data_IF_798500843820
#
_entry.id   IF_798500843820
#
_cell.length_a   1.000
_cell.length_b   1.000
_cell.length_c   1.000
_cell.angle_alpha   90.00
_cell.angle_beta   90.00
_cell.angle_gamma   90.00
#
_symmetry.space_group_name_H-M   'P 1'
#
loop_
_entity.id
_entity.type
_entity.pdbx_description
1 polymer ?
#
# COMPACT_ATOMS: atom_id res chain seq x y z
N UNK A 1 4.69 -22.94 -9.81
CA UNK A 1 5.15 -21.45 -9.94
C UNK A 1 6.41 -21.36 -9.03
N UNK A 2 7.05 -20.49 -9.44
CA UNK A 2 8.20 -19.90 -8.47
C UNK A 2 7.72 -18.99 -7.08
N UNK A 3 7.85 -19.43 -5.67
CA UNK A 3 7.77 -18.64 -4.48
C UNK A 3 9.19 -17.12 -4.95
N UNK A 4 8.58 -16.35 -4.67
CA UNK A 4 9.20 -15.05 -4.31
C UNK A 4 10.87 -15.14 -4.11
N UNK A 5 11.11 -15.38 -3.30
CA UNK A 5 12.50 -15.85 -2.73
C UNK A 5 13.00 -17.01 -3.49
N UNK A 6 12.62 -17.76 -4.63
CA UNK A 6 13.20 -18.60 -4.89
C UNK A 6 13.69 -17.64 -6.52
N UNK A 7 13.36 -17.32 -6.92
CA UNK A 7 14.02 -16.11 -7.91
C UNK A 7 14.64 -15.05 -7.04
N UNK A 8 15.12 -14.41 -5.78
CA UNK A 8 16.23 -13.83 -5.36
C UNK A 8 17.64 -14.49 -5.38
N UNK A 9 18.28 -14.24 -5.95
CA UNK A 9 20.01 -14.60 -6.63
C UNK A 9 20.23 -14.86 -5.27
N UNK A 10 21.45 -16.03 -5.41
CA UNK A 10 22.52 -16.37 -4.28
C UNK A 10 23.57 -15.47 -4.56
N UNK A 11 24.29 -15.45 -3.61
CA UNK A 11 25.63 -14.79 -3.81
C UNK A 11 26.20 -15.38 -2.09
N UNK A 12 28.04 -15.45 -2.61
CA UNK A 12 28.70 -16.22 -1.46
C UNK A 12 29.25 -15.07 -0.54
N UNK A 13 28.98 -15.16 0.61
CA UNK A 13 28.93 -14.51 1.80
C UNK A 13 29.85 -14.92 2.85
N UNK A 14 30.85 -14.09 3.26
CA UNK A 14 31.65 -14.72 4.57
C UNK A 14 31.35 -14.63 6.07
N UNK A 15 31.73 -16.90 6.16
CA UNK A 15 30.92 -17.60 7.33
C UNK A 15 30.94 -16.76 8.67
N UNK A 16 29.84 -16.68 9.44
CA UNK A 16 30.00 -15.89 10.62
C UNK A 16 29.85 -17.34 12.07
N UNK A 17 30.29 -18.63 11.50
CA UNK A 17 30.09 -19.50 12.53
C UNK A 17 31.36 -19.07 13.39
N UNK A 18 30.96 -19.52 14.72
CA UNK A 18 32.13 -19.55 15.78
C UNK A 18 33.76 -20.10 15.54
N UNK A 19 33.82 -20.88 14.38
CA UNK A 19 35.20 -21.65 13.94
C UNK A 19 35.29 -21.11 12.54
N UNK A 20 34.61 -20.74 11.80
CA UNK A 20 34.63 -20.47 10.57
C UNK A 20 36.19 -19.03 10.66
N UNK A 21 36.65 -19.46 8.95
CA UNK A 21 38.00 -18.42 8.91
C UNK A 21 37.44 -17.17 8.14
N UNK A 22 38.10 -16.20 7.59
CA UNK A 22 38.06 -15.65 6.69
C UNK A 22 37.78 -15.89 5.50
N UNK A 23 38.44 -16.95 4.94
CA UNK A 23 38.43 -17.63 3.76
C UNK A 23 37.03 -18.41 3.55
N UNK A 24 36.36 -19.10 4.40
CA UNK A 24 35.11 -19.47 4.79
C UNK A 24 33.58 -18.80 3.86
N UNK A 25 33.24 -19.14 3.17
CA UNK A 25 31.81 -18.80 2.59
C UNK A 25 30.64 -19.62 2.39
N UNK A 26 29.78 -19.22 2.66
CA UNK A 26 28.44 -19.58 2.56
C UNK A 26 27.67 -18.79 1.51
N UNK A 27 26.68 -19.99 0.93
CA UNK A 27 25.66 -19.30 0.11
C UNK A 27 24.39 -18.62 0.61
N UNK A 28 24.07 -17.56 0.51
CA UNK A 28 22.93 -16.53 0.99
C UNK A 28 22.32 -16.02 -0.24
N UNK A 29 21.10 -15.99 0.16
CA UNK A 29 19.95 -15.66 -0.61
C UNK A 29 20.46 -13.61 -0.84
N UNK A 30 20.31 -12.83 -1.55
CA UNK A 30 20.42 -11.79 -1.47
C UNK A 30 18.76 -10.89 -1.13
N UNK A 31 18.67 -10.82 0.36
CA UNK A 31 17.59 -10.07 0.70
C UNK A 31 17.37 -8.86 0.40
N UNK A 32 18.44 -7.61 0.11
CA UNK A 32 19.14 -5.97 -0.35
C UNK A 32 18.04 -6.12 -1.59
N UNK A 33 18.01 -7.46 -2.88
CA UNK A 33 17.53 -7.26 -3.83
C UNK A 33 16.08 -7.20 -4.24
N UNK A 34 15.03 -6.52 -4.47
CA UNK A 34 13.92 -6.16 -4.69
C UNK A 34 13.57 -5.77 -5.79
N UNK A 35 12.86 -6.51 -6.53
CA UNK A 35 12.34 -5.82 -8.11
C UNK A 35 10.82 -5.15 -7.98
N UNK A 36 11.43 -4.15 -9.00
CA UNK A 36 9.97 -3.55 -9.15
C UNK A 36 9.75 -3.45 -10.79
N UNK A 37 8.13 -3.35 -10.64
CA UNK A 37 7.31 -3.63 -11.91
C UNK A 37 7.77 -2.77 -12.70
N UNK A 38 8.28 -3.10 -14.07
CA UNK A 38 8.31 -2.03 -14.96
C UNK A 38 7.33 -0.88 -15.14
N UNK A 39 7.79 0.07 -15.49
CA UNK A 39 7.17 1.61 -15.50
C UNK A 39 5.94 1.51 -16.76
N UNK A 40 6.32 0.63 -17.84
CA UNK A 40 4.81 0.85 -18.53
C UNK A 40 4.29 0.06 -18.24
N UNK A 41 4.63 -1.08 -17.13
CA UNK A 41 2.88 -1.83 -16.74
C UNK A 41 2.30 -0.89 -15.55
N UNK A 42 3.51 -0.67 -14.39
CA UNK A 42 2.78 -0.13 -13.66
C UNK A 42 2.03 1.19 -13.81
N UNK A 43 2.37 2.15 -15.04
CA UNK A 43 1.66 3.12 -14.83
C UNK A 43 0.29 3.07 -15.89
N UNK A 44 0.38 2.01 -16.06
CA UNK A 44 -1.19 1.70 -16.87
C UNK A 44 -2.29 0.69 -16.24
N UNK A 45 -2.64 1.68 -15.67
CA UNK A 45 -4.39 0.76 -15.05
C UNK A 45 -4.89 -0.31 -15.71
N UNK A 46 -4.79 -0.41 -17.25
CA UNK A 46 -5.32 -1.34 -18.18
C UNK A 46 -5.10 -2.61 -17.64
N UNK A 47 -4.18 -2.84 -17.14
CA UNK A 47 -2.76 -3.96 -16.80
C UNK A 47 -3.48 -4.18 -15.42
N UNK A 48 -4.47 -3.51 -14.74
CA UNK A 48 -4.68 -4.19 -13.27
C UNK A 48 -6.78 -3.89 -13.41
N UNK A 49 -6.77 -4.67 -12.07
CA UNK A 49 -8.09 -4.71 -12.13
C UNK A 49 -8.19 -4.34 -10.26
N UNK A 50 -9.18 -3.38 -10.12
CA UNK A 50 -9.58 -3.16 -8.61
C UNK A 50 -10.70 -4.24 -8.07
N UNK A 51 -9.64 -3.81 -6.65
CA UNK A 51 -10.48 -5.48 -5.60
C UNK A 51 -10.44 -5.04 -4.34
N UNK A 52 -11.36 -5.02 -3.78
CA UNK A 52 -11.77 -5.05 -2.51
C UNK A 52 -11.43 -6.27 -1.67
N UNK A 53 -10.75 -5.97 -0.74
CA UNK A 53 -9.90 -6.69 0.23
C UNK A 53 -11.56 -7.14 1.58
N UNK A 54 -11.92 -8.46 1.42
CA UNK A 54 -12.97 -9.16 2.30
C UNK A 54 -12.53 -9.38 3.74
N UNK A 55 -12.85 -9.26 4.36
CA UNK A 55 -13.04 -9.89 6.23
C UNK A 55 -11.62 -9.39 6.05
N UNK A 56 -10.49 -11.19 6.96
CA UNK A 56 -9.54 -10.81 7.34
C UNK A 56 -8.46 -11.22 6.64
N UNK A 57 -8.75 -10.93 5.00
CA UNK A 57 -8.11 -12.09 4.14
C UNK A 57 -6.33 -11.54 4.03
N UNK A 58 -5.75 -12.54 4.28
CA UNK A 58 -4.26 -12.17 4.28
C UNK A 58 -4.14 -12.26 2.51
N UNK A 59 -2.69 -11.40 2.18
CA UNK A 59 -2.46 -11.44 0.80
C UNK A 59 -2.49 -12.63 0.02
N UNK A 60 -2.05 -14.36 0.80
CA UNK A 60 -1.87 -15.19 0.10
C UNK A 60 -3.30 -15.92 0.36
N UNK A 61 -4.27 -15.82 0.84
CA UNK A 61 -5.62 -15.68 0.53
C UNK A 61 -6.27 -14.93 -0.95
N UNK A 62 -5.85 -14.23 -0.94
CA UNK A 62 -6.21 -13.22 -1.99
C UNK A 62 -5.56 -13.70 -2.91
N UNK A 63 -4.09 -13.95 -3.23
CA UNK A 63 -3.56 -14.95 -4.52
C UNK A 63 -4.39 -15.79 -4.80
N UNK A 64 -4.65 -16.85 -4.01
CA UNK A 64 -5.10 -18.37 -4.20
C UNK A 64 -6.31 -18.03 -4.18
N UNK A 65 -7.55 -16.88 -4.17
CA UNK A 65 -8.63 -16.40 -5.06
C UNK A 65 -8.77 -15.96 -6.15
N UNK A 66 -7.88 -15.04 -6.60
CA UNK A 66 -7.44 -14.73 -7.71
C UNK A 66 -6.76 -15.30 -8.95
N UNK A 67 -5.88 -15.79 -8.42
CA UNK A 67 -4.58 -16.57 -9.29
C UNK A 67 -4.62 -18.18 -9.51
N UNK A 68 -5.75 -18.72 -8.35
CA UNK A 68 -5.52 -19.89 -7.68
C UNK A 68 -4.02 -20.58 -7.47
N UNK A 69 -3.46 -19.63 -7.01
CA UNK A 69 -1.67 -19.92 -6.42
C UNK A 69 -1.15 -19.18 -5.23
N UNK A 70 -1.41 -19.66 -3.84
CA UNK A 70 -0.86 -18.83 -2.87
C UNK A 70 0.12 -18.43 -3.09
N UNK A 71 0.97 -18.78 -3.83
CA UNK A 71 2.78 -18.17 -3.66
C UNK A 71 2.84 -17.49 -4.85
N UNK A 72 1.81 -16.52 -4.98
CA UNK A 72 2.02 -15.52 -6.23
C UNK A 72 1.28 -13.82 -4.63
N UNK A 73 1.23 -14.34 -4.02
CA UNK A 73 0.79 -13.08 -3.20
C UNK A 73 2.24 -11.81 -3.14
N UNK A 74 3.45 -12.50 -3.68
CA UNK A 74 4.25 -11.01 -3.17
C UNK A 74 3.70 -10.38 -4.67
N UNK A 75 3.15 -10.50 -6.07
CA UNK A 75 2.82 -10.42 -7.09
C UNK A 75 1.41 -9.18 -6.78
N UNK A 76 0.67 -9.78 -5.59
CA UNK A 76 -0.34 -8.36 -5.12
C UNK A 76 0.58 -7.51 -4.53
N UNK A 77 1.23 -7.88 -3.74
CA UNK A 77 1.90 -6.70 -2.91
C UNK A 77 3.28 -5.80 -3.34
N UNK A 78 3.63 -6.19 -4.68
CA UNK A 78 4.25 -5.69 -5.59
C UNK A 78 3.70 -4.85 -6.59
N UNK A 79 2.13 -5.19 -7.02
CA UNK A 79 1.31 -4.39 -7.72
C UNK A 79 0.54 -3.03 -6.58
N UNK A 80 0.90 -3.04 -5.68
CA UNK A 80 0.73 -2.22 -4.83
C UNK A 80 1.61 -1.15 -4.32
N UNK A 81 2.79 -1.49 -4.02
CA UNK A 81 3.82 -1.43 -3.92
C UNK A 81 3.97 -1.25 -2.22
N UNK A 82 3.53 -2.68 -1.63
CA UNK A 82 3.38 -2.91 -0.24
C UNK A 82 4.57 -3.25 0.25
N UNK A 83 5.48 -2.62 1.18
CA UNK A 83 6.54 -3.06 1.87
C UNK A 83 6.63 -3.64 2.85
N UNK A 84 5.66 -2.89 3.59
CA UNK A 84 5.56 -3.57 5.44
C UNK A 84 4.19 -4.09 5.65
N UNK A 85 3.84 -4.99 5.49
CA UNK A 85 2.42 -6.04 5.46
C UNK A 85 1.73 -5.30 6.98
N UNK A 86 2.32 -6.18 8.14
CA UNK A 86 1.91 -5.16 9.39
C UNK A 86 1.32 -3.75 9.69
N UNK A 87 1.95 -2.68 8.65
CA UNK A 87 1.08 -1.26 8.57
C UNK A 87 0.63 -0.92 7.20
N UNK A 88 0.71 -1.36 6.23
CA UNK A 88 0.32 -1.43 4.99
C UNK A 88 -1.12 -2.12 4.16
N UNK A 89 -0.91 -3.24 4.76
CA UNK A 89 -2.40 -4.32 4.82
C UNK A 89 -3.40 -3.76 5.62
N UNK A 90 -4.76 -4.25 5.42
CA UNK A 90 -5.49 -4.23 6.36
C UNK A 90 -5.20 -5.08 7.42
N UNK A 91 -5.40 -4.62 8.86
CA UNK A 91 -6.46 -5.35 10.11
C UNK A 91 -6.85 -6.37 10.31
N UNK A 92 -6.73 -6.86 10.51
CA UNK A 92 -7.86 -7.85 11.68
C UNK A 92 -8.65 -6.85 12.87
N UNK A 93 -9.83 -7.11 12.90
CA UNK A 93 -10.69 -6.07 13.66
C UNK A 93 -10.12 -5.98 15.18
N UNK A 94 -9.80 -7.54 15.65
CA UNK A 94 -9.33 -7.74 17.27
C UNK A 94 -7.58 -6.93 17.02
N UNK A 95 -7.06 -6.93 15.79
CA UNK A 95 -5.37 -6.04 15.97
C UNK A 95 -5.58 -4.83 15.88
N UNK A 96 -6.86 -4.34 14.67
CA UNK A 96 -7.76 -2.55 14.85
C UNK A 96 -7.84 -2.28 16.20
N UNK A 97 -8.54 -2.94 17.01
CA UNK A 97 -9.06 -2.59 18.27
C UNK A 97 -7.69 -2.29 19.24
N UNK A 98 -6.93 -3.54 18.93
CA UNK A 98 -5.68 -3.33 19.93
C UNK A 98 -4.55 -2.26 19.82
N UNK A 99 -4.38 -1.51 18.43
CA UNK A 99 -3.66 -0.81 17.58
C UNK A 99 -4.34 0.62 18.42
N UNK A 100 -5.52 0.71 18.28
CA UNK A 100 -6.48 1.74 18.54
C UNK A 100 -6.12 2.08 19.88
N UNK A 101 -6.30 1.14 20.95
CA UNK A 101 -6.54 1.28 22.53
C UNK A 101 -5.01 1.57 22.44
N UNK A 102 -3.77 1.20 22.41
CA UNK A 102 -2.24 1.35 22.03
C UNK A 102 -1.67 2.74 21.77
N UNK A 103 -2.54 3.07 20.73
CA UNK A 103 -2.14 4.53 20.25
C UNK A 103 -3.03 5.54 20.89
N UNK A 104 -3.97 5.33 21.34
CA UNK A 104 -4.82 6.15 22.58
C UNK A 104 -4.76 6.11 24.07
N UNK A 105 -3.71 5.72 24.61
CA UNK A 105 -3.45 4.92 26.17
C UNK A 105 -3.91 5.01 26.38
N UNK A 106 -4.90 3.81 25.79
CA UNK A 106 -6.43 2.77 26.10
C UNK A 106 -7.68 3.95 27.03
N UNK A 107 -6.91 5.26 26.69
CA UNK A 107 -8.69 6.08 26.91
C UNK A 107 -9.64 6.04 25.85
N UNK A 108 -10.94 5.60 26.23
CA UNK A 108 -12.17 5.25 25.44
C UNK A 108 -12.50 6.76 25.19
N UNK A 109 -12.47 7.80 26.17
CA UNK A 109 -13.00 8.97 25.78
C UNK A 109 -12.60 9.50 24.43
N UNK A 110 -10.95 9.94 24.72
CA UNK A 110 -10.19 9.92 23.94
C UNK A 110 -10.37 9.78 22.43
N UNK A 111 -10.35 8.49 22.58
CA UNK A 111 -10.49 7.25 21.24
C UNK A 111 -11.69 7.85 20.81
N UNK A 112 -12.96 7.45 21.15
CA UNK A 112 -14.78 7.64 20.86
C UNK A 112 -15.39 9.06 20.84
N UNK A 113 -15.06 10.09 21.37
CA UNK A 113 -15.41 11.39 21.66
C UNK A 113 -14.54 12.52 21.33
N UNK A 114 -13.12 12.43 21.18
CA UNK A 114 -12.31 13.05 20.45
C UNK A 114 -12.58 13.37 19.57
N UNK A 115 -12.39 14.35 19.12
CA UNK A 115 -12.43 15.39 17.60
C UNK A 115 -10.77 15.29 17.27
N UNK A 116 -11.03 14.70 16.12
CA UNK A 116 -9.84 14.85 15.09
C UNK A 116 -9.64 15.98 14.17
N UNK A 117 -10.84 16.10 13.41
CA UNK A 117 -10.79 17.31 12.56
C UNK A 117 -12.36 17.58 12.50
N UNK A 118 -12.61 18.60 11.63
CA UNK A 118 -14.08 18.91 10.89
C UNK A 118 -14.21 18.77 9.54
N UNK A 119 -15.40 18.01 9.02
CA UNK A 119 -15.27 17.88 7.33
C UNK A 119 -16.78 18.45 7.56
N UNK A 120 -16.85 19.36 5.68
CA UNK A 120 -17.79 19.64 5.57
C UNK A 120 -19.12 18.93 5.28
N UNK A 121 -20.20 19.00 5.33
CA UNK A 121 -21.39 18.75 5.38
C UNK A 121 -21.39 18.90 3.63
N UNK A 122 -22.00 18.22 2.56
CA UNK A 122 -23.13 18.84 1.27
C UNK A 122 -23.85 19.77 1.74
N UNK A 123 -23.44 20.89 0.67
CA UNK A 123 -24.45 22.37 0.82
C UNK A 123 -25.02 22.42 -0.95
N UNK A 124 -26.05 22.33 -1.21
CA UNK A 124 -26.21 22.37 -2.86
C UNK A 124 -27.47 23.51 -2.46
N UNK A 125 -27.07 24.68 -3.70
CA UNK A 125 -28.55 25.82 -4.04
C UNK A 125 -29.71 25.41 -4.10
N UNK A 126 -30.45 26.24 -4.30
CA UNK A 126 -31.73 25.94 -5.05
C UNK A 126 -31.98 25.18 -5.96
N UNK A 127 -31.18 25.48 -6.98
CA UNK A 127 -30.84 24.18 -8.25
C UNK A 127 -30.21 22.98 -8.24
N UNK A 128 -30.42 22.33 -7.03
CA UNK A 128 -29.66 20.98 -6.51
C UNK A 128 -28.44 20.62 -7.27
N UNK A 129 -27.26 22.43 -7.34
CA UNK A 129 -26.19 22.18 -7.83
C UNK A 129 -25.30 22.08 -6.78
N UNK A 130 -24.16 21.51 -6.16
CA UNK A 130 -23.35 21.03 -5.24
C UNK A 130 -22.32 22.26 -5.14
N UNK A 131 -22.28 22.82 -4.02
CA UNK A 131 -21.54 24.04 -3.71
C UNK A 131 -20.19 24.16 -3.24
N UNK A 132 -21.05 23.10 -1.68
CA UNK A 132 -19.57 22.78 -1.12
C UNK A 132 -20.43 21.30 -1.03
N UNK A 133 -18.94 20.32 -1.80
CA UNK A 133 -18.74 18.93 -1.53
C UNK A 133 -18.79 18.29 -0.09
N UNK A 134 -19.12 17.51 0.53
CA UNK A 134 -18.95 16.77 1.66
C UNK A 134 -17.79 16.17 1.70
N UNK A 135 -17.26 16.15 2.85
CA UNK A 135 -15.54 15.50 3.25
C UNK A 135 -14.05 16.29 2.80
N UNK A 136 -14.59 17.69 2.88
CA UNK A 136 -13.60 18.38 3.23
C UNK A 136 -13.14 18.84 4.34
N UNK A 137 -12.07 18.51 4.58
CA UNK A 137 -11.30 18.88 5.97
C UNK A 137 -11.18 20.54 6.35
N UNK A 138 -11.71 20.94 7.25
CA UNK A 138 -12.13 22.19 7.41
C UNK A 138 -12.38 22.91 9.11
N UNK A 139 -11.86 23.99 9.09
CA UNK A 139 -12.43 24.74 10.56
C UNK A 139 -13.88 24.04 10.91
N UNK A 140 -14.07 24.22 12.56
CA UNK A 140 -15.40 23.85 13.09
C UNK A 140 -16.33 25.23 12.74
N UNK A 141 -15.91 26.41 12.82
CA UNK A 141 -16.84 27.81 12.32
C UNK A 141 -17.19 27.78 10.72
N UNK A 142 -16.39 26.87 9.99
CA UNK A 142 -16.27 27.25 8.64
C UNK A 142 -17.89 27.25 7.84
N UNK A 143 -17.68 28.96 6.96
CA UNK A 143 -18.73 28.69 6.50
C UNK A 143 -18.23 29.22 4.65
N UNK A 144 -19.59 29.26 3.79
CA UNK A 144 -19.56 29.38 2.57
C UNK A 144 -20.44 30.38 2.10
N UNK A 145 -20.18 31.41 1.58
CA UNK A 145 -21.04 32.50 1.25
C UNK A 145 -21.19 32.38 -0.71
N UNK A 146 -22.37 31.96 -1.32
CA UNK A 146 -22.50 31.78 -2.39
C UNK A 146 -23.26 32.86 -3.06
N UNK A 147 -23.43 33.01 -4.52
CA UNK A 147 -25.03 33.94 -4.99
C UNK A 147 -25.70 33.11 -5.53
N UNK A 148 -27.15 33.10 -4.83
CA UNK A 148 -28.06 32.38 -5.33
C UNK A 148 -28.89 32.65 -6.58
N UNK A 149 -29.18 32.62 -7.63
CA UNK A 149 -30.05 32.79 -8.66
C UNK A 149 -31.19 32.44 -8.13
N UNK A 150 -32.19 31.65 -7.56
CA UNK A 150 -33.43 31.71 -7.67
C UNK A 150 -33.46 32.88 -6.72
N UNK A 151 -33.00 33.02 -5.79
CA UNK A 151 -32.90 33.68 -5.00
C UNK A 151 -32.86 35.44 -5.23
N UNK A 152 -32.19 35.85 -6.00
CA UNK A 152 -30.94 36.89 -6.78
C UNK A 152 -30.16 37.30 -5.72
N UNK A 153 -29.92 36.83 -5.08
CA UNK A 153 -28.50 36.88 -3.97
C UNK A 153 -27.61 36.68 -3.24
N UNK A 154 -26.81 36.80 -2.39
CA UNK A 154 -25.91 36.69 -2.13
C UNK A 154 -26.65 35.64 -0.41
N UNK A 155 -26.35 34.22 -0.14
CA UNK A 155 -26.56 33.42 0.29
C UNK A 155 -25.54 33.13 1.17
N UNK A 156 -25.36 33.12 2.51
CA UNK A 156 -24.05 32.65 3.32
C UNK A 156 -24.88 30.90 4.19
N UNK A 157 -24.24 30.00 3.62
CA UNK A 157 -24.24 28.57 4.33
C UNK A 157 -23.78 28.81 5.61
N UNK A 158 -24.53 28.49 6.70
CA UNK A 158 -23.61 28.26 8.37
C UNK A 158 -23.73 26.82 9.02
N UNK A 159 -22.91 26.28 9.74
CA UNK A 159 -23.63 24.85 10.31
C UNK A 159 -23.37 23.99 9.21
N UNK A 160 -22.25 24.24 8.74
CA UNK A 160 -22.00 22.89 7.58
C UNK A 160 -20.77 22.08 7.78
N UNK A 161 -20.39 22.02 8.85
CA UNK A 161 -19.21 21.26 9.29
C UNK A 161 -19.94 20.36 10.64
N UNK A 162 -19.24 19.28 10.41
CA UNK A 162 -19.68 18.04 11.20
C UNK A 162 -18.14 17.70 12.17
N UNK A 163 -17.55 17.54 13.31
CA UNK A 163 -17.31 16.75 14.28
C UNK A 163 -16.59 15.48 12.99
N UNK A 164 -15.24 14.93 13.08
CA UNK A 164 -14.85 13.55 12.70
C UNK A 164 -14.10 12.97 13.80
N UNK A 165 -14.52 11.86 14.61
CA UNK A 165 -14.02 11.10 15.69
C UNK A 165 -12.92 10.81 15.27
N UNK A 166 -11.48 10.34 16.85
CA UNK A 166 -10.33 9.75 16.17
C UNK A 166 -10.91 8.22 15.89
N UNK A 167 -11.89 7.70 16.39
CA UNK A 167 -12.04 6.54 15.80
C UNK A 167 -12.66 6.59 14.09
N UNK A 168 -13.46 7.13 14.18
CA UNK A 168 -13.50 7.59 12.27
C UNK A 168 -12.73 7.59 11.38
N UNK A 169 -11.85 8.64 12.31
CA UNK A 169 -10.65 9.03 11.32
C UNK A 169 -9.88 7.50 11.05
N UNK A 170 -9.28 6.57 11.90
CA UNK A 170 -8.54 5.80 11.94
C UNK A 170 -9.53 4.54 11.10
N UNK A 171 -10.50 4.30 11.35
CA UNK A 171 -11.28 3.36 10.32
C UNK A 171 -11.02 3.83 9.46
N UNK A 172 -11.55 5.35 8.59
CA UNK A 172 -11.54 5.69 7.30
C UNK A 172 -9.72 5.36 6.69
N UNK A 173 -9.06 5.61 7.92
CA UNK A 173 -7.66 4.99 7.16
C UNK A 173 -7.26 3.71 7.15
N UNK A 174 -7.85 2.94 7.76
CA UNK A 174 -7.89 1.48 7.76
C UNK A 174 -8.89 0.89 6.52
N UNK A 175 -9.57 1.86 6.04
CA UNK A 175 -10.58 0.84 5.24
C UNK A 175 -10.24 1.36 3.56
N UNK A 176 -9.27 2.49 4.01
CA UNK A 176 -8.03 2.90 2.54
C UNK A 176 -7.38 1.30 1.96
N UNK A 177 -7.14 1.26 2.98
CA UNK A 177 -5.76 -0.08 2.49
C UNK A 177 -6.46 -1.11 1.80
N UNK A 178 -8.02 -1.00 2.08
CA UNK A 178 -8.59 -2.44 1.48
C UNK A 178 -8.81 -2.15 0.21
N UNK A 179 -8.64 -1.12 -0.43
CA UNK A 179 -8.84 -0.45 -1.82
C UNK A 179 -7.51 -1.24 -2.48
N UNK A 180 -7.31 -2.19 -3.19
CA UNK A 180 -5.93 -2.62 -3.78
C UNK A 180 -6.06 -2.97 -5.50
N UNK A 181 -5.10 -2.97 -6.16
CA UNK A 181 -4.80 -3.20 -7.22
C UNK A 181 -4.38 -4.61 -7.87
N UNK A 182 -5.26 -5.49 -8.09
CA UNK A 182 -4.55 -6.61 -9.04
C UNK A 182 -4.15 -6.79 -10.37
N UNK A 183 -2.92 -7.51 -10.51
CA UNK A 183 -2.63 -7.71 -12.24
C UNK A 183 -3.88 -8.77 -12.05
N UNK A 184 -3.90 -8.40 -14.14
CA UNK A 184 -5.11 -9.66 -14.92
C UNK A 184 -4.24 -10.78 -14.58
N UNK A 185 -4.30 -11.69 -15.33
CA UNK A 185 -4.17 -13.08 -14.90
C UNK A 185 -3.30 -13.88 -16.46
N UNK A 186 -3.75 -12.33 -17.23
CA UNK A 186 -3.02 -12.37 -18.53
C UNK A 186 -1.96 -11.68 -18.56
N UNK A 187 -1.15 -11.25 -17.36
CA UNK A 187 -0.25 -10.34 -17.92
C UNK A 187 0.91 -11.15 -16.70
N UNK A 188 0.38 -12.14 -15.76
CA UNK A 188 1.30 -12.78 -15.09
C UNK A 188 2.84 -13.17 -15.53
N UNK A 189 2.33 -13.76 -16.70
CA UNK A 189 3.50 -14.27 -17.09
C UNK A 189 4.55 -13.20 -17.75
N UNK A 190 3.84 -12.16 -18.29
CA UNK A 190 5.15 -11.09 -18.91
C UNK A 190 5.69 -10.57 -17.32
N UNK A 191 5.51 -10.79 -16.48
CA UNK A 191 6.03 -10.15 -15.10
C UNK A 191 6.71 -10.98 -14.56
N UNK A 192 6.65 -12.42 -14.45
CA UNK A 192 7.49 -13.72 -14.34
C UNK A 192 9.13 -13.83 -15.18
N UNK A 193 8.77 -13.44 -16.57
CA UNK A 193 9.33 -13.73 -17.25
C UNK A 193 10.53 -12.62 -17.26
N UNK A 194 9.95 -10.77 -16.80
CA UNK A 194 10.55 -9.88 -16.62
C UNK A 194 11.72 -10.05 -15.51
N UNK A 195 10.91 -10.76 -14.61
CA UNK A 195 11.46 -11.28 -12.69
C UNK A 195 12.63 -12.07 -13.36
N UNK A 196 12.11 -12.77 -13.70
CA UNK A 196 13.70 -14.25 -13.70
C UNK A 196 14.73 -13.86 -14.63
N UNK A 197 14.34 -12.86 -15.64
CA UNK A 197 15.25 -12.41 -16.26
C UNK A 197 16.29 -11.53 -15.72
N UNK A 198 15.71 -10.83 -14.85
CA UNK A 198 16.29 -9.25 -14.41
C UNK A 198 16.79 -10.02 -12.63
N UNK A 199 16.82 -10.55 -12.55
CA UNK A 199 17.20 -10.83 -10.88
C UNK A 199 18.15 -11.60 -10.52
N UNK A 200 18.73 -12.43 -11.42
CA UNK A 200 19.81 -13.35 -11.71
C UNK A 200 21.09 -12.45 -11.96
N UNK A 201 22.40 -12.32 -10.90
CA UNK A 201 23.21 -12.20 -11.54
C UNK A 201 23.88 -12.80 -12.88
N UNK A 202 24.00 -11.82 -13.78
CA UNK A 202 24.68 -12.21 -14.95
C UNK A 202 26.33 -11.68 -15.52
N UNK A 203 27.10 -13.30 -15.30
CA UNK A 203 28.89 -13.02 -15.87
C UNK A 203 28.28 -12.12 -16.83
N UNK A 204 29.44 -10.96 -16.66
CA UNK A 204 29.75 -9.75 -17.68
C UNK A 204 28.86 -8.63 -17.45
N UNK A 205 27.82 -8.59 -16.45
CA UNK A 205 27.08 -7.57 -16.01
C UNK A 205 28.00 -6.43 -15.36
N UNK A 206 27.45 -5.35 -15.11
CA UNK A 206 28.34 -4.27 -14.39
C UNK A 206 27.91 -4.49 -13.18
N UNK A 207 26.57 -5.61 -12.23
CA UNK A 207 26.32 -6.16 -11.15
C UNK A 207 27.68 -7.05 -11.16
N UNK A 208 28.04 -7.43 -11.48
CA UNK A 208 28.79 -8.72 -10.92
C UNK A 208 30.49 -8.70 -11.50
N UNK A 209 30.98 -8.32 -9.97
CA UNK A 209 32.01 -7.80 -9.96
C UNK A 209 32.97 -9.44 -9.52
N UNK A 210 32.36 -10.14 -8.57
CA UNK A 210 33.06 -11.99 -8.14
C UNK A 210 31.96 -12.67 -7.88
N UNK A 211 32.13 -13.52 -7.35
CA UNK A 211 30.89 -14.81 -6.50
C UNK A 211 30.63 -14.26 -5.30
N UNK A 212 31.52 -13.30 -4.55
CA UNK A 212 31.46 -12.45 -2.93
C UNK A 212 31.20 -10.97 -3.08
N UNK A 213 31.47 -10.50 -4.38
CA UNK A 213 31.46 -9.01 -4.39
C UNK A 213 30.24 -8.82 -5.51
N UNK A 214 29.70 -7.83 -5.15
CA UNK A 214 28.37 -7.76 -6.38
C UNK A 214 28.38 -6.07 -6.16
N UNK A 215 27.47 -5.42 -7.61
CA UNK A 215 27.26 -3.71 -7.16
C UNK A 215 25.81 -3.37 -7.50
N UNK A 216 25.17 -2.71 -6.62
CA UNK A 216 23.89 -1.98 -6.86
C UNK A 216 23.72 -1.32 -8.00
N UNK A 217 23.56 -1.78 -9.11
CA UNK A 217 23.63 -1.20 -10.36
C UNK A 217 22.45 -0.72 -10.75
N UNK A 218 21.52 -1.60 -10.71
CA UNK A 218 20.22 -1.49 -11.92
C UNK A 218 18.89 -0.82 -10.55
N UNK A 219 18.68 0.22 -11.03
CA UNK A 219 17.70 1.12 -10.05
C UNK A 219 16.63 -0.16 -9.96
N UNK A 220 15.90 -0.59 -10.12
CA UNK A 220 14.65 -1.45 -10.46
C UNK A 220 14.64 -1.96 -9.24
N UNK A 221 15.96 -2.47 -8.65
CA UNK A 221 16.27 -3.69 -7.74
C UNK A 221 16.61 -3.41 -6.23
N UNK A 222 16.77 -1.96 -5.88
CA UNK A 222 17.54 -1.53 -5.11
C UNK A 222 16.66 -0.81 -4.71
N UNK A 223 15.37 0.19 -5.47
CA UNK A 223 15.05 1.31 -4.74
C UNK A 223 13.87 0.90 -3.38
#
# INVERSE_FOLDING_TARGET
>A
MSNYFNLIPDFEYVSRLPDAKISDYITVKNLFRRVILREDIFSNLTFFTKYSIKGDDRPDNVANKIYSDSTLDWLILLANNITHIPSEWPMTQNDFDRFLLKKYDNDYDKLYNGVHHHETIEVKNSNDVTIVPAGLEVSSDFTQTYYDYFIGGMTTANNITRPVTNYQYEEKVENKKRQIYILKTEYISVVLDDVEDIMPYKKGSTEFISKSLKSAGNIRLYQ
#
